data_IF_086385889432
#
_entry.id   IF_086385889432
#
_cell.length_a   1.000
_cell.length_b   1.000
_cell.length_c   1.000
_cell.angle_alpha   90.00
_cell.angle_beta   90.00
_cell.angle_gamma   90.00
#
_symmetry.space_group_name_H-M   'P 1'
#
loop_
_entity.id
_entity.type
_entity.pdbx_description
1 polymer ?
#
# COMPACT_ATOMS: atom_id res chain seq x y z
N UNK A 1 -24.09 6.19 -4.37
CA UNK A 1 -24.65 4.61 -3.91
C UNK A 1 -22.87 4.45 -4.16
N UNK A 2 -23.08 4.07 -2.43
CA UNK A 2 -21.59 3.61 -2.17
C UNK A 2 -21.10 2.40 -2.16
N UNK A 3 -20.40 1.73 -3.61
CA UNK A 3 -20.21 0.36 -4.03
C UNK A 3 -19.21 0.28 -2.68
N UNK A 4 -19.33 -0.97 -2.29
CA UNK A 4 -18.34 -1.54 -1.21
C UNK A 4 -17.22 -1.48 -1.95
N UNK A 5 -15.67 -1.66 -1.63
CA UNK A 5 -14.81 -1.86 -2.32
C UNK A 5 -14.23 -3.40 -1.71
N UNK A 6 -13.96 -4.22 -2.91
CA UNK A 6 -14.31 -5.91 -2.86
C UNK A 6 -12.93 -5.88 -3.34
N UNK A 7 -12.07 -7.39 -2.68
CA UNK A 7 -11.13 -7.68 -3.87
C UNK A 7 -11.76 -8.58 -5.09
N UNK A 8 -11.09 -8.11 -6.06
CA UNK A 8 -11.29 -8.77 -7.06
C UNK A 8 -10.55 -9.89 -8.04
N UNK A 9 -11.06 -11.18 -7.78
CA UNK A 9 -9.81 -12.14 -8.56
C UNK A 9 -9.33 -12.37 -9.82
N UNK A 10 -10.18 -11.49 -10.35
CA UNK A 10 -9.86 -11.35 -11.75
C UNK A 10 -8.51 -10.31 -11.59
N UNK A 11 -8.41 -9.78 -11.11
CA UNK A 11 -7.28 -8.49 -11.12
C UNK A 11 -6.28 -9.06 -10.04
N UNK A 12 -6.21 -9.97 -9.00
CA UNK A 12 -5.13 -10.57 -8.44
C UNK A 12 -4.26 -11.55 -9.58
N UNK A 13 -5.18 -12.35 -10.22
CA UNK A 13 -4.44 -13.17 -11.76
C UNK A 13 -3.85 -11.84 -12.72
N UNK A 14 -4.51 -10.64 -12.79
CA UNK A 14 -3.38 -10.22 -13.68
C UNK A 14 -1.89 -9.19 -12.77
N UNK A 15 -2.27 -9.76 -11.64
CA UNK A 15 -0.83 -8.73 -10.91
C UNK A 15 0.67 -9.80 -11.69
N UNK A 16 1.30 -8.67 -11.12
CA UNK A 16 2.56 -8.85 -11.59
C UNK A 16 3.24 -10.34 -10.23
N UNK A 17 4.05 -10.32 -10.52
CA UNK A 17 4.90 -11.46 -9.43
C UNK A 17 5.11 -10.31 -8.17
N UNK A 18 5.94 -9.33 -8.03
CA UNK A 18 6.08 -8.65 -7.04
C UNK A 18 4.82 -8.38 -6.27
N UNK A 19 3.97 -7.60 -7.41
CA UNK A 19 2.47 -6.78 -6.77
C UNK A 19 1.70 -8.40 -5.79
N UNK A 20 1.54 -9.07 -6.34
CA UNK A 20 1.22 -10.35 -5.92
C UNK A 20 2.03 -10.72 -4.63
N UNK A 21 2.90 -10.75 -5.03
CA UNK A 21 3.95 -10.77 -3.58
C UNK A 21 3.44 -10.53 -2.42
N UNK A 22 3.88 -8.54 -2.20
CA UNK A 22 3.72 -7.65 -1.45
C UNK A 22 1.95 -7.75 -1.09
N UNK A 23 1.05 -7.87 -2.07
CA UNK A 23 -0.26 -7.04 -1.85
C UNK A 23 -0.82 -8.44 -1.39
N UNK A 24 -0.55 -10.03 -1.41
CA UNK A 24 -1.25 -10.98 -1.13
C UNK A 24 -0.15 -12.07 0.12
N UNK A 25 1.12 -11.95 0.02
CA UNK A 25 2.20 -12.78 0.57
C UNK A 25 2.40 -11.59 1.67
N UNK A 26 2.03 -10.60 2.06
CA UNK A 26 3.01 -9.44 3.25
C UNK A 26 4.64 -9.51 2.57
N UNK A 27 4.94 -9.51 1.85
CA UNK A 27 6.52 -9.80 0.95
C UNK A 27 6.75 -8.14 1.08
N UNK A 28 7.91 -7.99 1.30
CA UNK A 28 8.52 -5.94 1.14
C UNK A 28 9.14 -6.11 -0.29
N UNK A 29 8.81 -4.91 -1.08
CA UNK A 29 10.03 -4.80 -2.32
C UNK A 29 11.37 -4.18 -2.11
N UNK A 30 12.29 -4.26 -2.98
CA UNK A 30 13.50 -3.64 -2.13
C UNK A 30 13.20 -2.04 -2.32
N UNK A 31 14.08 -1.49 -1.32
CA UNK A 31 14.08 0.07 -1.18
C UNK A 31 14.67 0.57 -2.29
N UNK A 32 14.72 1.94 -2.37
CA UNK A 32 14.38 2.05 -3.61
C UNK A 32 14.35 1.90 -5.01
N UNK A 33 13.29 0.86 -4.99
CA UNK A 33 13.06 0.10 -6.44
C UNK A 33 11.65 0.25 -7.09
N UNK A 34 10.92 0.64 -6.26
CA UNK A 34 9.31 1.06 -5.74
C UNK A 34 9.16 2.30 -7.23
N UNK A 35 8.43 2.45 -8.23
CA UNK A 35 7.76 3.59 -8.55
C UNK A 35 7.29 4.10 -8.01
N UNK A 36 7.01 3.67 -6.42
CA UNK A 36 5.71 4.88 -6.11
C UNK A 36 6.87 6.06 -4.94
N UNK A 37 8.21 5.40 -4.99
CA UNK A 37 8.95 5.44 -4.21
C UNK A 37 9.54 7.24 -4.01
N UNK A 38 9.88 7.73 -5.04
CA UNK A 38 10.08 9.19 -5.92
C UNK A 38 8.99 9.39 -6.50
N UNK A 39 7.73 9.13 -6.60
CA UNK A 39 6.49 9.29 -7.08
C UNK A 39 5.92 10.52 -6.09
N UNK A 40 5.93 11.76 -6.84
CA UNK A 40 5.51 12.72 -5.98
C UNK A 40 4.02 13.68 -7.01
N UNK A 41 3.78 13.37 -7.62
CA UNK A 41 2.57 13.96 -8.96
C UNK A 41 1.30 14.16 -8.23
N UNK A 42 0.53 14.86 -8.27
CA UNK A 42 -0.98 15.05 -7.83
C UNK A 42 -1.54 13.47 -8.27
N UNK A 43 -2.07 13.34 -7.02
CA UNK A 43 -2.87 11.72 -7.32
C UNK A 43 -3.31 10.98 -6.49
N UNK A 44 -4.42 10.17 -6.15
CA UNK A 44 -4.82 9.40 -4.96
C UNK A 44 -3.94 7.70 -4.98
N UNK A 45 -3.48 7.54 -4.11
CA UNK A 45 -2.89 5.95 -4.06
C UNK A 45 -3.99 4.66 -3.59
N UNK A 46 -4.29 4.21 -4.72
CA UNK A 46 -5.64 3.07 -4.66
C UNK A 46 -5.04 1.56 -4.29
N UNK A 47 -6.08 0.45 -3.50
CA UNK A 47 -5.20 -0.35 -3.54
C UNK A 47 -5.15 -1.45 -4.83
N UNK A 48 -4.41 -1.89 -5.46
CA UNK A 48 -4.60 -2.30 -6.94
C UNK A 48 -5.71 -3.65 -7.01
N UNK A 49 -6.09 -4.04 -5.89
CA UNK A 49 -6.72 -5.67 -6.08
C UNK A 49 -8.74 -4.93 -5.92
N UNK A 50 -8.67 -4.04 -5.27
CA UNK A 50 -9.96 -2.91 -4.61
C UNK A 50 -10.39 -2.39 -5.37
N UNK A 51 -9.67 -1.27 -5.62
CA UNK A 51 -9.31 0.71 -6.37
C UNK A 51 -10.13 0.78 -4.90
N UNK A 52 -10.09 0.72 -3.06
CA UNK A 52 -9.88 1.77 -2.48
C UNK A 52 -8.71 2.33 -2.55
N UNK A 53 -9.23 3.76 -2.09
CA UNK A 53 -8.28 5.11 -1.66
C UNK A 53 -7.59 4.67 -0.26
N UNK A 54 -6.42 4.58 -0.41
CA UNK A 54 -5.58 4.02 0.91
C UNK A 54 -5.31 5.77 1.42
N UNK A 55 -4.10 6.31 0.68
CA UNK A 55 -3.49 7.75 0.34
C UNK A 55 -3.08 8.86 -0.25
N UNK A 56 -3.11 9.96 0.07
CA UNK A 56 -3.17 11.16 -1.25
C UNK A 56 -1.87 11.41 -0.93
N UNK A 57 -1.33 11.57 -2.80
CA UNK A 57 -0.23 12.76 -2.67
C UNK A 57 0.22 13.67 -1.95
N UNK A 58 -0.99 14.60 -1.22
CA UNK A 58 -0.81 15.67 -0.61
C UNK A 58 -0.36 15.23 0.82
N UNK A 59 -0.47 13.57 1.43
CA UNK A 59 0.00 13.55 2.77
C UNK A 59 1.16 12.63 2.29
N UNK A 60 1.88 12.20 1.26
CA UNK A 60 3.02 11.46 0.66
C UNK A 60 4.41 12.65 1.15
N UNK A 61 5.24 11.89 2.01
CA UNK A 61 6.78 12.98 1.66
C UNK A 61 8.04 11.70 1.68
N UNK A 62 9.00 12.79 1.54
CA UNK A 62 10.42 12.11 1.60
C UNK A 62 10.64 11.39 2.94
N UNK A 63 10.38 10.00 3.39
CA UNK A 63 11.38 9.72 4.58
C UNK A 63 12.72 9.21 4.31
N UNK A 64 13.14 8.99 3.01
CA UNK A 64 14.67 8.61 2.68
C UNK A 64 15.06 7.04 3.21
N UNK A 65 13.90 6.30 3.45
CA UNK A 65 13.76 4.69 3.61
C UNK A 65 13.51 3.74 2.37
N UNK A 66 13.59 4.76 1.28
CA UNK A 66 13.39 3.30 0.00
C UNK A 66 11.94 2.66 -0.08
N UNK A 67 10.79 3.34 0.34
CA UNK A 67 9.52 2.95 0.18
C UNK A 67 8.53 4.54 0.69
N UNK A 68 7.57 4.41 -0.64
CA UNK A 68 6.90 4.91 -0.25
C UNK A 68 5.91 5.63 0.96
N UNK A 69 6.47 6.91 1.72
CA UNK A 69 6.03 6.93 3.52
C UNK A 69 4.55 8.40 3.11
N UNK A 70 3.99 7.88 3.80
CA UNK A 70 2.26 8.73 4.36
C UNK A 70 2.28 9.35 5.66
N UNK A 71 1.73 10.37 5.43
CA UNK A 71 1.41 11.32 7.36
C UNK A 71 0.13 10.33 7.92
N UNK A 72 -0.75 9.83 6.87
CA UNK A 72 -1.94 9.30 7.25
C UNK A 72 -2.39 9.12 6.23
N UNK A 73 -3.75 8.04 6.48
CA UNK A 73 -4.54 7.50 5.17
C UNK A 73 -6.04 8.38 4.92
N UNK A 74 -6.17 8.53 3.68
CA UNK A 74 -7.46 9.59 3.50
C UNK A 74 -9.23 9.26 4.12
N UNK A 75 -8.78 8.00 4.06
CA UNK A 75 -10.40 8.35 5.64
C UNK A 75 -10.06 7.39 6.53
N UNK A 76 -10.41 7.24 7.40
CA UNK A 76 -10.34 7.10 9.03
C UNK A 76 -11.07 5.16 8.37
N UNK A 77 -10.25 4.69 8.02
CA UNK A 77 -10.23 3.07 7.07
C UNK A 77 -10.69 2.19 8.78
N UNK A 78 -11.44 1.96 8.55
CA UNK A 78 -11.73 0.34 9.89
C UNK A 78 -10.32 -0.09 10.08
N UNK A 79 -10.04 -0.42 11.54
CA UNK A 79 -8.36 -0.88 11.62
C UNK A 79 -8.65 -2.37 11.33
N UNK A 80 -8.03 -2.35 9.82
CA UNK A 80 -7.89 -4.68 9.73
C UNK A 80 -6.94 -4.60 10.74
N UNK A 81 -7.51 -5.91 11.07
CA UNK A 81 -7.18 -6.38 12.83
C UNK A 81 -5.82 -6.81 12.57
N UNK A 82 -4.53 -5.67 13.08
CA UNK A 82 -3.41 -5.69 12.97
C UNK A 82 -2.64 -6.96 13.21
N UNK A 83 -2.25 -7.13 11.87
CA UNK A 83 -1.43 -9.17 12.39
C UNK A 83 -0.24 -8.86 13.28
N UNK A 84 0.05 -9.55 14.03
CA UNK A 84 1.01 -9.29 15.51
C UNK A 84 2.01 -9.39 14.25
N UNK A 85 2.78 -8.66 14.04
CA UNK A 85 4.30 -8.65 13.09
C UNK A 85 5.25 -9.46 14.71
N UNK A 86 5.93 -10.68 14.55
CA UNK A 86 6.80 -11.39 15.60
C UNK A 86 8.06 -10.07 15.33
N UNK A 87 8.67 -8.84 15.84
CA UNK A 87 9.60 -8.60 16.19
C UNK A 87 10.60 -9.19 16.93
N UNK A 88 11.99 -9.30 16.09
CA UNK A 88 12.95 -10.00 16.73
C UNK A 88 13.35 -8.83 17.15
N UNK A 89 13.41 -8.69 18.92
CA UNK A 89 14.58 -7.45 18.90
C UNK A 89 14.90 -6.73 18.60
N UNK A 90 14.29 -5.10 18.83
CA UNK A 90 14.89 -3.73 19.15
C UNK A 90 15.83 -3.63 20.49
N UNK A 91 17.45 -3.34 20.42
CA UNK A 91 17.78 -3.66 21.58
C UNK A 91 17.58 -1.88 22.14
#
# INVERSE_FOLDING_TARGET
MNKPYKKDPQTIQALTELQFSVTQKSATERPFTGEYDDHFEDGLYVDIVSGEPLFSSKDKFDSGCGWPAFSKPVEKQRPQPERPQSWHGAY
#
